data_IF_264927251779
#
_entry.id   IF_264927251779
#
_cell.length_a   1.000
_cell.length_b   1.000
_cell.length_c   1.000
_cell.angle_alpha   90.00
_cell.angle_beta   90.00
_cell.angle_gamma   90.00
#
_symmetry.space_group_name_H-M   'P 1'
#
loop_
_entity.id
_entity.type
_entity.pdbx_description
1 polymer ?
#
# COMPACT_ATOMS: atom_id res chain seq x y z
N UNK A 1 4.05 10.98 27.11
CA UNK A 1 2.96 10.53 25.79
C UNK A 1 3.92 9.32 25.13
N UNK A 2 3.67 8.69 25.54
CA UNK A 2 4.09 7.46 24.21
C UNK A 2 3.87 8.28 23.05
N UNK A 3 4.95 7.92 21.83
CA UNK A 3 4.54 7.97 20.12
C UNK A 3 3.74 6.81 19.84
N UNK A 4 2.57 7.58 19.62
CA UNK A 4 1.42 6.27 19.06
C UNK A 4 2.97 5.90 17.60
N UNK A 5 3.16 5.00 17.25
CA UNK A 5 3.37 4.51 15.72
C UNK A 5 2.58 4.84 14.84
N UNK A 6 2.55 5.17 13.56
CA UNK A 6 2.35 5.50 12.27
C UNK A 6 1.80 3.97 12.11
N UNK A 7 0.22 4.18 11.35
CA UNK A 7 -0.43 2.82 11.23
C UNK A 7 0.54 2.70 9.27
N UNK A 8 1.24 1.59 8.97
CA UNK A 8 1.81 1.59 7.84
C UNK A 8 0.83 1.61 6.54
N UNK A 9 1.57 1.62 5.76
CA UNK A 9 0.36 1.64 4.12
C UNK A 9 0.42 0.31 3.82
N UNK A 10 -0.93 0.13 3.17
CA UNK A 10 -0.66 -1.17 2.17
C UNK A 10 -1.46 -0.64 0.75
N UNK A 11 -0.48 -1.33 0.09
CA UNK A 11 -0.93 -0.42 -1.58
C UNK A 11 -1.36 -2.39 -2.11
N UNK A 12 -2.47 -2.07 -2.44
CA UNK A 12 -2.43 -3.53 -3.96
C UNK A 12 -2.81 -2.97 -5.28
N UNK A 13 -1.52 -3.83 -5.65
CA UNK A 13 -1.66 -3.22 -7.40
C UNK A 13 -1.38 -4.43 -7.66
N UNK A 14 -1.66 -4.18 -9.06
CA UNK A 14 -1.69 -5.44 -9.98
C UNK A 14 -1.09 -5.03 -11.40
N UNK A 15 -2.18 -4.88 -12.91
CA UNK A 15 -1.44 -4.23 -14.12
C UNK A 15 -1.61 -3.09 -15.09
N UNK A 16 -1.60 -2.46 -13.56
CA UNK A 16 -1.55 -0.72 -13.88
C UNK A 16 -0.17 -0.03 -14.00
N UNK A 17 0.17 0.45 -14.79
CA UNK A 17 1.66 0.45 -14.24
C UNK A 17 1.69 2.05 -14.17
N UNK A 18 0.60 2.80 -15.12
CA UNK A 18 0.49 4.31 -15.36
C UNK A 18 -0.10 5.00 -13.81
N UNK A 19 -1.54 4.24 -13.49
CA UNK A 19 -1.82 4.14 -12.37
C UNK A 19 -0.79 4.22 -11.05
N UNK A 20 -0.51 3.01 -10.65
CA UNK A 20 0.51 3.04 -9.85
C UNK A 20 1.87 3.82 -9.38
N UNK A 21 1.96 4.29 -10.90
CA UNK A 21 3.07 5.57 -10.67
C UNK A 21 2.69 6.92 -10.18
N UNK A 22 1.02 7.07 -10.01
CA UNK A 22 0.78 8.62 -9.89
C UNK A 22 0.23 8.04 -8.44
N UNK A 23 -0.20 6.83 -8.19
CA UNK A 23 -0.47 6.88 -6.79
C UNK A 23 0.55 6.95 -5.97
N UNK A 24 1.83 6.38 -6.40
CA UNK A 24 3.16 6.55 -5.41
C UNK A 24 3.86 7.81 -5.36
N UNK A 25 3.78 8.59 -6.57
CA UNK A 25 3.94 10.09 -6.69
C UNK A 25 3.08 10.99 -5.63
N UNK A 26 2.08 10.73 -5.72
CA UNK A 26 0.78 11.37 -4.78
C UNK A 26 1.00 10.69 -2.86
N UNK A 27 1.48 9.72 -2.90
CA UNK A 27 1.64 9.19 -1.48
C UNK A 27 2.98 9.92 -1.08
N UNK A 28 4.22 9.79 -2.02
CA UNK A 28 5.14 10.38 -1.61
C UNK A 28 5.01 12.10 -1.39
N UNK A 29 4.33 12.77 -1.85
CA UNK A 29 3.89 13.73 -0.95
C UNK A 29 3.43 14.40 -0.13
N UNK A 30 2.79 13.60 0.12
CA UNK A 30 2.20 13.34 2.41
C UNK A 30 3.74 13.79 2.99
N UNK A 31 2.84 14.63 4.10
CA UNK A 31 3.89 14.90 5.01
C UNK A 31 4.72 14.01 5.75
N UNK A 32 3.67 12.96 5.72
CA UNK A 32 4.60 11.72 6.94
C UNK A 32 5.01 10.44 5.93
N UNK A 33 5.04 10.64 4.64
CA UNK A 33 5.21 9.21 3.69
C UNK A 33 6.41 8.64 4.37
N UNK A 34 7.95 9.87 4.36
CA UNK A 34 9.03 9.21 5.15
C UNK A 34 9.26 8.65 6.49
N UNK A 35 8.12 8.71 6.94
CA UNK A 35 7.69 8.27 8.18
C UNK A 35 6.98 7.23 8.44
N UNK A 36 6.47 6.70 7.37
CA UNK A 36 5.47 5.72 7.16
C UNK A 36 6.22 4.03 6.32
N UNK A 37 6.10 3.09 6.49
CA UNK A 37 6.38 2.04 6.20
C UNK A 37 5.36 1.75 4.95
N UNK A 38 5.67 1.55 3.98
CA UNK A 38 4.99 0.79 3.12
C UNK A 38 4.68 -0.49 2.60
N UNK A 39 3.74 -1.20 2.62
CA UNK A 39 3.62 -2.54 2.25
C UNK A 39 3.01 -2.07 0.85
N UNK A 40 3.36 -3.16 -0.46
CA UNK A 40 2.82 -3.68 -1.72
C UNK A 40 3.13 -4.72 -1.99
N UNK A 41 1.37 -5.44 -1.88
CA UNK A 41 0.97 -6.77 -3.08
C UNK A 41 0.63 -6.51 -4.21
N UNK A 42 1.64 -7.05 -5.06
CA UNK A 42 1.98 -7.21 -6.26
C UNK A 42 0.98 -8.94 -6.69
N UNK A 43 -0.33 -8.52 -7.20
CA UNK A 43 -1.05 -10.10 -7.95
C UNK A 43 0.28 -10.40 -9.07
N UNK A 44 -0.12 -11.81 -9.39
CA UNK A 44 0.68 -12.34 -10.55
C UNK A 44 -0.62 -12.14 -11.68
N UNK A 45 -0.15 -12.04 -12.49
CA UNK A 45 -0.93 -12.14 -13.94
C UNK A 45 -2.28 -13.64 -14.41
N UNK A 46 -3.27 -13.17 -14.84
CA UNK A 46 -4.16 -13.98 -15.30
C UNK A 46 -4.17 -14.38 -16.16
N UNK A 47 -3.26 -14.05 -17.47
CA UNK A 47 -2.67 -14.26 -18.54
C UNK A 47 -1.65 -14.18 -18.93
N UNK A 48 -0.94 -14.29 -20.58
CA UNK A 48 0.09 -13.72 -21.04
C UNK A 48 0.18 -12.07 -21.11
N UNK A 49 -0.51 -11.66 -21.26
CA UNK A 49 -0.81 -9.92 -21.81
C UNK A 49 -0.53 -8.97 -19.86
N UNK A 50 -1.39 -9.50 -19.37
CA UNK A 50 -1.56 -9.22 -17.75
C UNK A 50 -0.35 -9.34 -17.08
N UNK A 51 0.67 -10.47 -17.36
CA UNK A 51 2.14 -10.66 -16.53
C UNK A 51 2.91 -9.96 -17.07
N UNK A 52 2.81 -9.22 -18.49
CA UNK A 52 3.84 -8.25 -18.96
C UNK A 52 3.54 -6.96 -18.43
N UNK A 53 2.27 -6.57 -17.97
CA UNK A 53 1.65 -5.16 -17.42
C UNK A 53 1.51 -5.61 -16.25
N UNK A 54 1.91 -6.49 -15.21
CA UNK A 54 2.49 -7.00 -14.04
C UNK A 54 4.03 -6.77 -13.76
N UNK A 55 4.69 -7.32 -14.63
CA UNK A 55 6.35 -7.11 -14.67
C UNK A 55 6.63 -5.72 -14.46
N UNK A 56 6.36 -4.36 -15.45
CA UNK A 56 5.83 -3.32 -15.92
C UNK A 56 6.06 -2.47 -14.80
N UNK A 57 4.84 -2.90 -13.82
CA UNK A 57 3.98 -2.80 -12.53
C UNK A 57 5.33 -2.68 -11.26
N UNK A 58 5.91 -4.07 -11.35
CA UNK A 58 7.11 -4.19 -10.39
C UNK A 58 7.83 -3.74 -10.50
N UNK A 59 8.67 -3.59 -12.12
CA UNK A 59 10.00 -2.84 -11.92
C UNK A 59 9.28 -1.26 -11.09
N UNK A 60 8.60 -0.75 -11.49
CA UNK A 60 8.03 0.91 -11.14
C UNK A 60 7.93 1.08 -9.34
N UNK A 61 7.26 -0.52 -8.69
CA UNK A 61 7.45 -1.02 -7.57
C UNK A 61 8.77 -1.52 -6.40
N UNK A 62 9.37 -1.85 -7.39
CA UNK A 62 11.22 -1.97 -6.81
C UNK A 62 11.43 -1.03 -6.63
N UNK A 63 11.45 0.28 -7.44
CA UNK A 63 12.35 1.51 -7.52
C UNK A 63 11.65 2.65 -6.47
N UNK A 64 10.24 1.90 -5.80
CA UNK A 64 9.97 3.04 -4.73
C UNK A 64 10.92 3.43 -3.53
N UNK A 65 10.75 5.04 -3.27
CA UNK A 65 11.73 5.47 -2.42
C UNK A 65 10.62 6.61 -1.46
N UNK A 66 11.35 7.14 -0.88
CA UNK A 66 10.48 7.98 -0.46
C UNK A 66 9.68 7.85 1.03
N UNK A 67 9.77 6.85 1.46
CA UNK A 67 9.29 6.74 2.39
C UNK A 67 9.97 5.45 3.80
N UNK A 68 10.11 5.50 4.84
CA UNK A 68 10.68 4.94 5.89
C UNK A 68 11.53 3.72 5.59
N UNK A 69 10.19 2.29 4.94
CA UNK A 69 10.53 1.09 4.44
C UNK A 69 9.92 0.87 3.80
N UNK A 70 10.11 0.60 2.08
CA UNK A 70 9.48 -0.09 1.39
C UNK A 70 9.99 -1.55 1.51
N UNK A 71 8.19 -2.58 1.04
CA UNK A 71 8.47 -4.07 1.17
C UNK A 71 7.94 -4.17 -0.06
N UNK A 72 8.02 -4.69 -0.98
CA UNK A 72 7.13 -5.47 -1.97
C UNK A 72 7.08 -7.02 -2.31
N UNK A 73 5.57 -7.20 -2.00
CA UNK A 73 5.32 -8.90 -1.86
C UNK A 73 4.61 -9.35 -3.38
N UNK A 74 5.51 -9.71 -3.82
CA UNK A 74 5.10 -10.24 -5.59
C UNK A 74 4.59 -12.10 -5.27
N UNK A 75 3.19 -11.94 -5.84
CA UNK A 75 2.45 -13.50 -5.76
C UNK A 75 2.93 -13.89 -7.26
N UNK A 76 3.15 -15.35 -7.08
CA UNK A 76 3.67 -15.63 -8.00
C UNK A 76 2.72 -16.50 -9.06
N UNK A 77 1.34 -16.45 -8.16
CA UNK A 77 0.13 -16.66 -9.19
C UNK A 77 -0.94 -15.84 -9.10
N UNK A 78 -1.60 -15.23 -9.43
CA UNK A 78 -3.03 -14.21 -9.94
C UNK A 78 -3.89 -14.96 -8.67
N UNK A 79 -3.80 -14.68 -7.10
CA UNK A 79 -4.62 -15.21 -6.21
C UNK A 79 -6.10 -14.69 -6.68
N UNK A 80 -6.16 -13.67 -6.91
CA UNK A 80 -7.49 -12.70 -7.03
C UNK A 80 -7.64 -11.62 -6.15
N UNK A 81 -8.56 -10.44 -6.57
CA UNK A 81 -8.86 -9.45 -5.43
C UNK A 81 -9.21 -9.82 -4.25
N UNK A 82 -9.78 -10.51 -3.93
CA UNK A 82 -10.86 -10.82 -2.25
C UNK A 82 -9.20 -11.57 -1.70
N UNK A 83 -8.74 -12.46 -2.24
CA UNK A 83 -8.04 -13.70 -1.40
C UNK A 83 -6.50 -12.39 -1.30
N UNK A 84 -6.12 -11.77 -2.18
CA UNK A 84 -5.23 -10.68 -1.83
C UNK A 84 -5.21 -9.85 -0.97
N UNK A 85 -6.60 -9.14 -1.02
CA UNK A 85 -6.98 -8.10 0.00
C UNK A 85 -7.07 -8.63 1.45
N UNK A 86 -7.46 -10.15 1.61
CA UNK A 86 -7.88 -10.78 2.90
C UNK A 86 -6.36 -10.94 3.21
N UNK A 87 -5.49 -11.96 2.52
CA UNK A 87 -4.36 -12.16 3.27
C UNK A 87 -3.34 -10.81 3.59
N UNK A 88 -3.04 -10.03 2.52
CA UNK A 88 -2.53 -8.71 2.66
C UNK A 88 -3.17 -7.88 3.90
N UNK A 89 -4.34 -7.97 4.16
CA UNK A 89 -4.94 -6.68 5.45
C UNK A 89 -4.47 -7.55 6.72
N UNK A 90 -4.76 -9.12 6.66
CA UNK A 90 -4.30 -9.82 7.86
C UNK A 90 -2.88 -10.08 8.31
N UNK A 91 -2.09 -10.29 7.21
CA UNK A 91 -0.91 -10.13 7.31
C UNK A 91 -0.02 -8.95 7.95
N UNK A 92 -0.86 -7.95 7.59
CA UNK A 92 -0.14 -6.47 8.12
C UNK A 92 -0.92 -5.90 9.82
N UNK A 93 -2.35 -6.66 10.04
CA UNK A 93 -3.13 -6.03 11.27
C UNK A 93 -2.44 -6.93 12.39
N UNK A 94 -1.65 -8.71 12.01
CA UNK A 94 -1.53 -9.14 12.75
C UNK A 94 -0.17 -8.86 13.55
N UNK A 95 0.53 -8.44 12.74
CA UNK A 95 1.64 -7.69 13.32
C UNK A 95 1.93 -6.11 13.35
N UNK A 96 0.87 -5.21 13.30
CA UNK A 96 0.94 -4.06 13.17
C UNK A 96 -0.22 -3.16 14.48
N UNK A 97 -1.56 -4.23 14.12
CA UNK A 97 -2.83 -3.72 14.57
C UNK A 97 -3.59 -3.27 14.26
N UNK A 98 -3.08 -2.21 13.32
CA UNK A 98 -3.99 -1.72 12.34
C UNK A 98 -2.79 -1.17 10.97
N UNK A 99 -4.06 -0.38 9.92
CA UNK A 99 -3.08 -0.64 8.85
C UNK A 99 -4.35 0.54 7.46
N UNK A 100 -3.16 1.43 7.53
CA UNK A 100 -4.11 2.10 6.09
C UNK A 100 -3.93 1.26 4.51
N UNK A 101 -5.19 0.99 4.27
CA UNK A 101 -5.20 0.33 3.03
C UNK A 101 -5.80 1.11 1.58
N UNK A 102 -4.97 1.05 0.77
CA UNK A 102 -5.13 1.86 -0.70
C UNK A 102 -5.17 0.35 -2.16
N UNK A 103 -5.51 1.36 -2.58
CA UNK A 103 -5.64 0.72 -3.99
C UNK A 103 -4.96 1.08 -5.50
N UNK A 104 -4.48 0.65 -6.15
CA UNK A 104 -3.53 1.10 -7.13
C UNK A 104 -4.11 2.60 -8.35
N UNK A 105 -5.38 2.59 -8.26
CA UNK A 105 -6.11 3.86 -8.88
C UNK A 105 -6.90 5.32 -7.93
N UNK A 106 -5.87 5.28 -6.41
CA UNK A 106 -6.18 6.26 -5.54
C UNK A 106 -5.35 6.83 -5.31
N UNK A 107 -5.88 8.59 -5.91
CA UNK A 107 -4.68 9.56 -5.79
C UNK A 107 -4.80 10.63 -4.44
N UNK A 108 -4.02 10.40 -3.69
CA UNK A 108 -4.20 11.16 -2.47
C UNK A 108 -3.65 12.09 -1.81
N UNK A 109 -4.74 13.07 -1.51
CA UNK A 109 -4.13 14.56 -1.27
C UNK A 109 -3.00 14.44 -0.56
N UNK A 110 -1.82 15.33 -0.03
CA UNK A 110 -0.63 15.50 0.62
C UNK A 110 -0.82 16.07 2.16
N UNK A 111 -2.47 15.60 2.56
CA UNK A 111 -3.11 15.08 4.19
C UNK A 111 -2.84 14.42 4.15
N UNK A 112 -3.24 13.28 3.35
CA UNK A 112 -3.68 11.91 3.65
C UNK A 112 -3.39 10.92 4.71
N UNK A 113 -2.27 10.98 4.55
CA UNK A 113 -1.84 10.39 5.68
C UNK A 113 -1.73 10.60 7.51
N UNK A 114 -1.71 12.12 7.46
CA UNK A 114 -1.81 12.67 8.15
C UNK A 114 -4.15 12.92 8.66
N UNK A 115 -4.44 12.60 8.24
CA UNK A 115 -5.21 12.36 8.43
C UNK A 115 -6.14 11.21 8.80
N UNK A 116 -5.42 9.84 7.87
CA UNK A 116 -5.84 8.76 8.36
C UNK A 116 -5.52 8.06 9.85
N UNK A 117 -3.96 8.83 10.26
CA UNK A 117 -3.42 8.27 11.21
C UNK A 117 -4.02 9.28 12.56
N UNK A 118 -4.62 10.04 12.22
CA UNK A 118 -5.20 10.71 13.46
C UNK A 118 -7.04 9.84 13.37
N UNK A 119 -7.44 10.00 12.54
CA UNK A 119 -8.47 9.04 12.70
C UNK A 119 -8.82 7.57 13.32
N UNK A 120 -7.92 6.72 13.48
CA UNK A 120 -7.22 5.61 13.53
C UNK A 120 -6.59 5.98 14.64
N UNK A 121 -6.23 7.31 15.31
CA UNK A 121 -6.15 7.43 17.16
C UNK A 121 -7.52 7.72 17.76
N UNK A 122 -8.39 8.60 16.78
CA UNK A 122 -9.71 8.64 16.95
C UNK A 122 -10.54 7.83 17.48
N UNK A 123 -10.47 7.02 16.61
CA UNK A 123 -11.76 5.51 16.59
C UNK A 123 -10.95 4.81 17.17
N UNK A 124 -9.66 4.36 17.70
CA UNK A 124 -9.09 3.20 18.26
C UNK A 124 -10.14 2.34 19.69
N UNK A 125 -10.82 3.59 20.35
CA UNK A 125 -11.33 2.94 21.39
C UNK A 125 -12.94 3.62 21.99
N UNK A 126 -13.25 3.78 20.25
CA UNK A 126 -15.00 4.27 20.39
C UNK A 126 -15.69 2.99 19.71
N UNK A 127 -16.58 2.47 20.52
CA UNK A 127 -17.52 1.20 20.37
C UNK A 127 -18.61 1.79 19.33
#
# INVERSE_FOLDING_TARGET
>A
MERKELAPVLLFAYNRPKHVKQVLEALQKNKLSEQSELFIFSDGGKDFEDEKLVEETRKILDNTTGFKKTTVIKRPVNFGLAANVIDGVSTIIEKYGKVIVLEDDLITSPTFLSFMNKALDVYENVD
#
